data_IF_589118250370
#
_entry.id   IF_589118250370
#
_cell.length_a   1.000
_cell.length_b   1.000
_cell.length_c   1.000
_cell.angle_alpha   90.00
_cell.angle_beta   90.00
_cell.angle_gamma   90.00
#
_symmetry.space_group_name_H-M   'P 1'
#
loop_
_entity.id
_entity.type
_entity.pdbx_description
1 polymer ?
#
# COMPACT_ATOMS: atom_id res chain seq x y z
N UNK A 1 18.07 -11.16 -9.31
CA UNK A 1 17.99 -12.04 -8.73
C UNK A 1 16.41 -11.81 -8.31
N UNK A 2 15.01 -12.19 -9.21
CA UNK A 2 14.61 -12.16 -8.98
C UNK A 2 13.28 -13.19 -8.89
N UNK A 3 13.86 -14.41 -9.14
CA UNK A 3 13.50 -15.58 -9.93
C UNK A 3 12.41 -16.26 -8.82
N UNK A 4 12.51 -16.00 -7.54
CA UNK A 4 12.30 -16.53 -6.03
C UNK A 4 10.83 -16.11 -5.19
N UNK A 5 10.77 -14.97 -5.97
CA UNK A 5 9.91 -14.67 -4.75
C UNK A 5 8.26 -15.06 -5.23
N UNK A 6 7.86 -16.04 -6.12
CA UNK A 6 6.52 -15.92 -6.51
C UNK A 6 5.83 -15.23 -7.34
N UNK A 7 4.91 -15.81 -7.93
CA UNK A 7 3.74 -14.28 -8.51
C UNK A 7 2.80 -13.92 -7.39
N UNK A 8 2.61 -12.92 -7.39
CA UNK A 8 1.66 -12.55 -6.73
C UNK A 8 1.16 -11.42 -6.92
N UNK A 9 -0.28 -11.21 -6.67
CA UNK A 9 -1.57 -10.02 -7.16
C UNK A 9 -1.05 -8.82 -6.95
N UNK A 10 -0.26 -8.45 -5.65
CA UNK A 10 -0.12 -7.17 -4.85
C UNK A 10 1.62 -7.10 -5.19
N UNK A 11 2.27 -7.24 -6.37
CA UNK A 11 3.58 -7.39 -6.24
C UNK A 11 3.23 -7.09 -7.48
N UNK A 12 4.62 -6.01 -7.78
CA UNK A 12 5.15 -5.81 -9.53
C UNK A 12 6.07 -7.04 -9.75
N UNK A 13 5.96 -7.49 -11.03
CA UNK A 13 6.55 -8.33 -12.09
C UNK A 13 6.87 -7.35 -12.98
N UNK A 14 8.86 -7.95 -12.00
CA UNK A 14 9.80 -7.44 -13.66
C UNK A 14 9.96 -8.16 -14.38
N UNK A 15 9.80 -8.32 -15.62
CA UNK A 15 9.99 -8.98 -16.64
C UNK A 15 11.88 -8.82 -17.25
N UNK A 16 12.28 -7.95 -16.89
CA UNK A 16 13.82 -7.92 -17.17
C UNK A 16 14.55 -6.39 -16.66
N UNK A 17 15.65 -6.01 -16.22
CA UNK A 17 16.47 -5.56 -16.28
C UNK A 17 17.71 -4.94 -17.07
N UNK A 18 17.84 -4.05 -17.58
CA UNK A 18 19.20 -3.64 -18.32
C UNK A 18 19.39 -2.06 -18.29
N UNK A 19 20.99 -1.98 -18.54
CA UNK A 19 21.58 -0.12 -18.45
C UNK A 19 21.66 0.24 -19.65
N UNK A 20 20.93 1.50 -19.85
CA UNK A 20 20.54 2.27 -21.47
C UNK A 20 20.84 4.05 -20.75
N UNK A 21 20.56 4.91 -22.00
CA UNK A 21 21.32 5.68 -21.83
C UNK A 21 19.72 6.46 -22.63
N UNK A 22 18.70 6.89 -21.40
CA UNK A 22 17.65 7.41 -21.95
C UNK A 22 17.70 9.12 -22.27
N UNK A 23 17.11 9.29 -23.45
CA UNK A 23 16.80 10.80 -23.75
C UNK A 23 16.70 11.85 -23.02
N UNK A 24 17.02 12.52 -22.84
CA UNK A 24 16.77 13.73 -21.62
C UNK A 24 15.39 14.48 -21.37
N UNK A 25 14.52 14.08 -22.42
CA UNK A 25 13.21 14.43 -22.29
C UNK A 25 12.40 13.49 -21.72
N UNK A 26 13.21 12.20 -21.78
CA UNK A 26 12.27 11.72 -20.80
C UNK A 26 12.89 11.19 -19.56
N UNK A 27 13.76 12.07 -19.25
CA UNK A 27 13.96 12.36 -17.57
C UNK A 27 13.43 13.39 -16.91
N UNK A 28 12.44 12.80 -15.76
CA UNK A 28 12.16 14.06 -15.17
C UNK A 28 13.13 14.89 -14.54
N UNK A 29 12.82 16.58 -14.71
CA UNK A 29 13.56 17.30 -14.19
C UNK A 29 13.80 17.17 -13.00
N UNK A 30 15.30 16.68 -12.67
CA UNK A 30 15.71 16.78 -10.68
C UNK A 30 15.18 17.61 -10.37
N UNK A 31 14.56 17.16 -9.16
CA UNK A 31 14.41 18.00 -7.83
C UNK A 31 14.77 19.29 -7.61
N UNK A 32 14.69 20.46 -7.69
CA UNK A 32 15.35 21.97 -7.97
C UNK A 32 15.92 22.20 -6.11
N UNK A 33 16.89 21.72 -5.80
CA UNK A 33 17.68 21.43 -4.36
C UNK A 33 18.88 21.14 -4.20
N UNK A 34 19.65 20.97 -5.27
CA UNK A 34 21.05 20.61 -5.28
C UNK A 34 22.18 21.28 -6.29
N UNK A 35 21.45 22.47 -6.49
CA UNK A 35 22.50 23.45 -7.08
C UNK A 35 22.94 24.91 -6.27
N UNK A 36 24.00 24.69 -6.02
CA UNK A 36 24.95 25.03 -5.53
C UNK A 36 25.54 26.37 -6.14
N UNK A 37 25.43 27.66 -6.18
CA UNK A 37 25.78 28.93 -7.49
C UNK A 37 27.37 29.18 -7.32
N UNK A 38 27.77 27.64 -8.31
CA UNK A 38 29.10 27.85 -9.27
C UNK A 38 29.04 28.05 -10.29
N UNK A 39 29.34 29.47 -10.39
CA UNK A 39 29.54 30.42 -11.76
C UNK A 39 30.66 29.90 -13.06
N UNK A 40 29.75 30.36 -14.04
CA UNK A 40 29.72 29.74 -15.72
C UNK A 40 31.11 29.73 -15.87
N UNK A 41 31.45 28.23 -16.73
CA UNK A 41 32.52 28.36 -17.49
C UNK A 41 31.47 27.22 -18.65
N UNK A 42 31.72 27.74 -20.21
CA UNK A 42 31.15 27.03 -21.35
C UNK A 42 31.99 25.88 -22.27
N UNK A 43 32.13 24.60 -21.29
CA UNK A 43 32.52 23.39 -22.37
C UNK A 43 32.40 22.23 -21.52
N UNK A 44 32.12 21.16 -22.43
CA UNK A 44 31.46 20.01 -22.46
C UNK A 44 30.36 19.62 -22.31
N UNK A 45 29.14 19.04 -23.12
CA UNK A 45 28.12 18.21 -22.44
C UNK A 45 28.26 17.20 -21.66
N UNK A 46 27.64 17.37 -20.33
CA UNK A 46 27.65 16.51 -19.27
C UNK A 46 27.51 15.04 -19.92
N UNK A 47 28.06 14.01 -19.58
CA UNK A 47 27.94 12.50 -20.12
C UNK A 47 26.31 12.12 -19.55
N UNK A 48 25.90 11.94 -20.78
CA UNK A 48 24.27 11.31 -20.47
C UNK A 48 24.42 10.49 -18.79
N UNK A 49 23.68 10.35 -17.63
CA UNK A 49 24.08 9.22 -17.58
C UNK A 49 23.46 8.05 -17.48
N UNK A 50 24.35 6.85 -17.44
CA UNK A 50 23.72 5.79 -17.64
C UNK A 50 22.78 5.45 -16.65
N UNK A 51 21.63 4.91 -17.00
CA UNK A 51 19.78 4.83 -16.00
C UNK A 51 19.79 3.17 -16.33
N UNK A 52 19.37 2.53 -14.98
CA UNK A 52 19.17 1.30 -14.88
C UNK A 52 17.59 1.26 -15.34
N UNK A 53 16.96 0.57 -16.62
CA UNK A 53 15.47 0.14 -16.67
C UNK A 53 15.30 -0.74 -16.71
N UNK A 54 13.99 -0.74 -15.92
CA UNK A 54 13.34 -1.94 -15.72
C UNK A 54 11.93 -2.27 -16.04
N UNK A 55 12.26 -3.23 -17.22
CA UNK A 55 10.46 -3.73 -17.56
C UNK A 55 9.36 -4.43 -16.48
N UNK A 56 8.62 -4.32 -16.45
CA UNK A 56 7.58 -4.54 -15.85
C UNK A 56 6.37 -4.98 -16.66
N UNK A 57 5.58 -6.19 -15.69
CA UNK A 57 4.25 -6.86 -16.46
C UNK A 57 2.80 -6.00 -16.45
N UNK A 58 3.41 -5.09 -15.52
CA UNK A 58 1.91 -3.85 -15.47
C UNK A 58 2.19 -3.09 -15.41
N UNK A 59 1.91 -2.04 -16.52
CA UNK A 59 1.59 -0.79 -16.58
C UNK A 59 0.84 0.09 -15.64
N UNK A 60 1.32 1.26 -14.63
CA UNK A 60 0.85 1.91 -13.75
C UNK A 60 0.05 2.91 -14.23
N UNK A 61 -1.13 3.29 -13.41
CA UNK A 61 -1.67 4.58 -14.19
C UNK A 61 -1.31 5.69 -13.46
N UNK A 62 -1.30 5.42 -12.11
CA UNK A 62 -0.90 6.44 -11.24
C UNK A 62 -0.42 5.80 -9.66
N UNK A 63 0.20 6.39 -8.88
CA UNK A 63 1.11 6.55 -7.91
C UNK A 63 -0.21 6.77 -6.73
N UNK A 64 -0.39 5.71 -5.59
CA UNK A 64 -1.39 6.23 -4.27
C UNK A 64 -1.32 7.37 -3.76
N UNK A 65 0.27 8.15 -3.80
CA UNK A 65 0.52 9.08 -3.23
C UNK A 65 -0.36 10.32 -4.78
N UNK A 66 -0.35 9.94 -5.59
CA UNK A 66 -1.40 10.76 -6.65
C UNK A 66 -2.41 10.43 -6.39
N UNK A 67 -3.28 9.47 -6.37
CA UNK A 67 -4.31 9.34 -6.00
C UNK A 67 -4.90 9.53 -4.89
N UNK A 68 -3.80 9.91 -3.58
CA UNK A 68 -4.69 10.54 -2.33
C UNK A 68 -4.83 12.07 -2.62
N UNK A 69 -3.48 12.41 -3.11
CA UNK A 69 -3.65 14.21 -3.45
C UNK A 69 -4.83 14.59 -4.05
N UNK A 70 -5.26 13.79 -5.28
CA UNK A 70 -6.78 14.36 -6.44
C UNK A 70 -7.51 13.68 -5.77
N UNK A 71 -7.60 13.00 -4.91
CA UNK A 71 -9.02 12.36 -4.20
C UNK A 71 -9.77 13.20 -2.95
N UNK A 72 -9.11 14.42 -2.29
CA UNK A 72 -9.68 15.23 -1.24
C UNK A 72 -11.34 15.50 -1.70
N UNK A 73 -11.57 16.31 -2.89
CA UNK A 73 -12.97 16.38 -3.12
C UNK A 73 -14.19 15.04 -3.28
N UNK A 74 -13.02 14.22 -3.59
CA UNK A 74 -14.05 12.80 -3.63
C UNK A 74 -14.55 12.34 -1.93
N UNK A 75 -13.04 12.03 -1.10
CA UNK A 75 -13.41 11.93 -0.12
C UNK A 75 -14.31 13.18 1.29
N UNK A 76 -14.51 14.12 0.46
CA UNK A 76 -15.42 15.30 1.51
C UNK A 76 -16.63 15.06 0.51
N UNK A 77 -17.11 14.47 -0.98
CA UNK A 77 -18.26 14.28 -0.65
C UNK A 77 -18.81 13.34 -0.89
N UNK A 78 -17.82 12.01 -1.03
CA UNK A 78 -18.56 11.10 -0.63
C UNK A 78 -17.73 10.01 0.21
N UNK A 79 -17.60 9.88 1.17
CA UNK A 79 -16.99 9.43 2.73
C UNK A 79 -16.65 8.04 2.75
N UNK A 80 -17.90 7.71 2.68
CA UNK A 80 -18.21 5.91 3.01
C UNK A 80 -17.56 5.59 1.33
N UNK A 81 -17.91 5.93 0.18
CA UNK A 81 -17.20 5.34 -0.39
C UNK A 81 -15.74 4.97 -0.68
N UNK A 82 -15.08 6.42 -0.41
CA UNK A 82 -13.83 6.84 -0.58
C UNK A 82 -12.86 5.69 0.84
N UNK A 83 -13.82 5.71 1.76
CA UNK A 83 -13.00 4.94 2.88
C UNK A 83 -13.51 3.85 2.88
N UNK A 84 -14.10 2.98 1.98
CA UNK A 84 -14.47 2.06 1.63
C UNK A 84 -13.45 1.45 0.67
N UNK A 85 -12.62 2.22 -0.37
CA UNK A 85 -11.57 2.03 -1.41
C UNK A 85 -10.14 1.87 -0.31
N UNK A 86 -10.51 3.00 0.47
CA UNK A 86 -8.80 2.77 1.22
C UNK A 86 -8.69 1.77 2.27
N UNK A 87 -9.88 1.06 2.26
CA UNK A 87 -9.84 -0.21 3.38
C UNK A 87 -9.66 -1.21 2.29
N UNK A 88 -9.77 -1.26 0.94
CA UNK A 88 -9.76 -2.10 -0.03
C UNK A 88 -8.39 -2.33 -0.76
N UNK A 89 -7.54 -0.79 -0.79
CA UNK A 89 -6.21 -0.76 -1.00
C UNK A 89 -5.49 -1.13 0.05
N UNK A 90 -5.60 -0.71 2.10
CA UNK A 90 -4.94 -1.39 2.86
C UNK A 90 -4.70 -2.49 2.51
N UNK A 91 -6.08 -3.46 2.24
CA UNK A 91 -6.30 -4.95 2.54
C UNK A 91 -5.23 -5.60 1.36
N UNK A 92 -5.06 -5.27 -0.03
CA UNK A 92 -4.53 -5.78 -0.57
C UNK A 92 -2.84 -5.44 -0.34
N UNK A 93 -2.72 -4.05 0.28
CA UNK A 93 -1.34 -4.00 0.86
C UNK A 93 -0.98 -4.99 1.66
N UNK A 94 -1.97 -5.41 2.79
CA UNK A 94 -1.53 -6.33 4.10
C UNK A 94 -0.81 -8.15 2.99
N UNK A 95 -1.88 -8.13 2.10
CA UNK A 95 -1.54 -9.58 1.73
C UNK A 95 -0.51 -9.60 1.04
N UNK A 96 0.36 -7.95 0.02
CA UNK A 96 1.65 -8.33 -0.41
C UNK A 96 2.21 -8.16 0.40
N UNK A 97 2.63 -7.58 1.68
CA UNK A 97 3.34 -7.23 3.03
C UNK A 97 3.33 -8.79 3.94
N UNK A 98 2.41 -9.57 3.42
CA UNK A 98 2.56 -11.07 4.03
C UNK A 98 3.19 -11.91 3.54
N UNK A 99 3.03 -11.85 2.00
CA UNK A 99 3.57 -12.20 1.05
C UNK A 99 4.89 -12.39 0.68
N UNK A 100 5.17 -11.47 1.50
CA UNK A 100 7.05 -10.84 0.90
C UNK A 100 7.22 -10.79 2.31
N UNK A 101 6.68 -11.19 3.55
CA UNK A 101 7.18 -11.79 4.82
C UNK A 101 7.80 -12.84 5.13
N UNK A 102 6.76 -13.89 4.45
CA UNK A 102 6.89 -15.67 3.61
C UNK A 102 8.13 -15.58 3.13
N UNK A 103 8.75 -14.64 2.37
CA UNK A 103 10.01 -15.00 1.42
C UNK A 103 11.21 -14.30 2.67
N UNK A 104 11.05 -13.99 3.71
CA UNK A 104 12.48 -13.01 4.43
C UNK A 104 13.12 -12.20 3.65
N UNK A 105 12.37 -11.38 2.71
CA UNK A 105 12.73 -9.92 2.22
C UNK A 105 12.45 -8.78 3.06
N UNK A 106 13.40 -8.31 3.04
CA UNK A 106 13.64 -6.52 3.67
C UNK A 106 12.80 -5.74 3.35
N UNK A 107 11.63 -5.74 3.54
CA UNK A 107 10.94 -4.43 3.40
C UNK A 107 11.40 -3.54 3.02
N UNK A 108 11.48 -2.77 1.79
CA UNK A 108 11.67 -1.55 1.66
C UNK A 108 10.97 -0.26 2.27
N UNK A 109 11.29 0.87 1.74
CA UNK A 109 10.51 1.67 2.42
C UNK A 109 9.03 1.94 1.93
N UNK A 110 8.12 1.61 2.60
CA UNK A 110 6.57 1.77 2.36
C UNK A 110 6.06 2.93 2.28
N UNK A 111 6.41 3.71 1.41
CA UNK A 111 5.15 5.09 0.85
C UNK A 111 4.34 5.35 -0.03
N UNK A 112 3.53 5.65 0.07
CA UNK A 112 2.77 5.97 -0.84
C UNK A 112 3.32 6.25 -2.57
N UNK A 113 4.21 6.72 -2.46
CA UNK A 113 5.13 7.24 -3.91
C UNK A 113 5.54 5.85 -4.32
N UNK A 114 5.89 4.78 -3.61
CA UNK A 114 6.19 3.36 -3.87
C UNK A 114 5.17 2.54 -3.96
N UNK A 115 3.95 2.71 -4.13
CA UNK A 115 3.14 2.08 -4.10
C UNK A 115 2.05 2.33 -5.81
N UNK A 116 2.07 1.34 -6.74
CA UNK A 116 1.53 1.71 -7.53
C UNK A 116 -0.10 1.94 -7.68
N UNK A 117 -0.76 2.13 -8.85
CA UNK A 117 -2.37 1.42 -9.11
C UNK A 117 -2.40 1.09 -10.22
N UNK A 118 -3.20 0.16 -10.57
CA UNK A 118 -3.36 -0.90 -12.14
C UNK A 118 -5.11 -0.72 -12.13
N UNK A 119 -5.32 -0.15 -13.15
CA UNK A 119 -6.57 -0.45 -13.97
C UNK A 119 -6.76 -1.92 -14.08
N UNK A 120 -7.82 -2.44 -12.83
CA UNK A 120 -7.89 -4.26 -13.78
C UNK A 120 -8.85 -3.81 -15.15
N UNK A 121 -8.88 -4.70 -16.39
CA UNK A 121 -9.88 -4.23 -17.10
C UNK A 121 -11.14 -4.85 -16.41
N UNK A 122 -12.28 -4.14 -16.35
CA UNK A 122 -13.34 -4.74 -16.09
C UNK A 122 -14.27 -5.34 -16.80
N UNK A 123 -14.87 -6.15 -16.78
CA UNK A 123 -15.62 -6.66 -18.16
C UNK A 123 -16.82 -5.73 -18.34
N UNK A 124 -17.37 -5.23 -19.40
CA UNK A 124 -17.86 -3.89 -19.67
C UNK A 124 -19.51 -3.94 -19.20
N UNK A 125 -20.22 -4.85 -18.21
CA UNK A 125 -21.41 -5.22 -18.00
C UNK A 125 -21.45 -4.78 -16.20
N UNK A 126 -20.61 -4.27 -15.54
CA UNK A 126 -20.13 -3.69 -14.83
C UNK A 126 -20.10 -2.03 -14.37
N UNK A 127 -20.21 -1.28 -15.57
CA UNK A 127 -20.25 0.18 -15.49
C UNK A 127 -20.87 0.81 -15.19
N UNK A 128 -22.12 0.06 -13.91
CA UNK A 128 -23.32 0.92 -12.86
C UNK A 128 -22.42 1.17 -11.83
N UNK A 129 -21.39 0.48 -11.41
CA UNK A 129 -20.65 1.40 -10.29
C UNK A 129 -21.21 3.15 -10.36
N UNK A 130 -22.29 3.47 -9.13
CA UNK A 130 -22.54 4.87 -8.94
C UNK A 130 -22.00 5.95 -9.13
N UNK A 131 -20.76 6.22 -8.66
CA UNK A 131 -19.92 7.09 -8.60
C UNK A 131 -18.37 7.14 -9.42
N UNK A 132 -18.37 5.96 -10.30
CA UNK A 132 -16.91 6.01 -11.24
C UNK A 132 -15.42 5.68 -10.40
N UNK A 133 -16.11 4.70 -9.44
CA UNK A 133 -14.64 4.39 -8.30
C UNK A 133 -14.89 2.70 -8.49
N UNK A 134 -13.77 2.38 -9.71
CA UNK A 134 -13.25 1.49 -9.90
C UNK A 134 -12.39 0.61 -8.89
N UNK A 135 -12.34 -0.10 -8.23
CA UNK A 135 -11.00 -0.79 -7.45
C UNK A 135 -10.01 -1.01 -8.27
N UNK A 136 -8.79 -0.25 -8.43
CA UNK A 136 -7.57 -0.53 -8.87
C UNK A 136 -7.20 -1.42 -8.14
N UNK A 137 -6.17 -2.32 -8.81
CA UNK A 137 -5.34 -3.09 -8.40
C UNK A 137 -3.42 -2.64 -7.55
N UNK A 138 -3.66 -2.41 -6.58
CA UNK A 138 -2.08 -1.90 -5.54
C UNK A 138 -0.95 -2.88 -6.18
N UNK A 139 -0.29 -2.34 -6.44
CA UNK A 139 1.20 -3.05 -6.45
C UNK A 139 2.14 -2.58 -5.76
N UNK A 140 3.32 -3.32 -4.73
CA UNK A 140 4.42 -2.75 -4.45
C UNK A 140 5.41 -2.76 -4.77
N UNK A 141 5.61 -1.93 -5.21
CA UNK A 141 6.97 -1.47 -6.32
C UNK A 141 8.47 -1.17 -5.34
N UNK A 142 8.38 -1.15 -3.77
CA UNK A 142 9.32 -0.65 -3.38
C UNK A 142 10.79 -2.01 -2.85
N UNK A 143 10.59 -3.31 -3.74
CA UNK A 143 11.75 -4.22 -3.46
C UNK A 143 12.78 -4.07 -3.99
N UNK A 144 12.98 -2.97 -5.02
CA UNK A 144 14.17 -3.13 -5.62
C UNK A 144 14.92 -2.20 -4.59
N UNK A 145 14.95 -1.28 -4.05
CA UNK A 145 15.90 -0.78 -3.10
C UNK A 145 16.40 -1.66 -1.89
N UNK A 146 15.92 -3.04 -1.49
CA UNK A 146 16.89 -4.23 -1.58
C UNK A 146 17.94 -4.14 -2.18
N UNK A 147 19.41 -3.45 -1.72
CA UNK A 147 20.28 -2.98 -2.71
C UNK A 147 21.09 -4.96 -2.04
N UNK A 148 21.06 -5.96 -3.59
CA UNK A 148 21.51 -6.82 -3.55
C UNK A 148 23.47 -6.70 -2.62
N UNK A 149 23.03 -6.94 -2.00
CA UNK A 149 24.76 -7.46 -1.27
C UNK A 149 25.41 -7.76 -2.46
N UNK A 150 25.87 -7.56 -2.90
CA UNK A 150 27.19 -8.01 -3.72
C UNK A 150 28.34 -7.09 -3.71
N UNK A 151 29.76 -7.76 -3.07
CA UNK A 151 30.58 -7.06 -3.07
C UNK A 151 31.62 -6.94 -3.87
N UNK A 152 32.01 -5.65 -4.17
CA UNK A 152 33.09 -4.83 -4.76
C UNK A 152 33.97 -5.44 -3.97
N UNK A 153 34.96 -6.82 -4.45
CA UNK A 153 36.41 -6.77 -4.00
C UNK A 153 37.20 -5.29 -4.68
N UNK A 154 37.55 -4.44 -3.72
CA UNK A 154 38.68 -3.61 -3.85
C UNK A 154 39.12 -3.08 -2.35
N UNK A 155 40.36 -2.80 -2.42
CA UNK A 155 40.43 -2.54 -0.89
C UNK A 155 40.57 -1.18 -0.33
N UNK A 156 40.38 -1.02 1.22
CA UNK A 156 41.29 0.22 1.94
C UNK A 156 40.71 1.05 1.69
N UNK A 157 39.78 1.75 2.82
CA UNK A 157 39.95 2.35 4.44
C UNK A 157 38.72 2.32 5.15
N UNK A 158 38.96 1.20 6.26
CA UNK A 158 38.01 0.90 7.57
C UNK A 158 38.16 2.90 8.17
N UNK A 159 36.40 3.13 7.87
CA UNK A 159 36.02 4.16 9.35
C UNK A 159 34.43 3.74 9.22
N UNK A 160 34.00 2.92 10.24
CA UNK A 160 32.97 2.51 10.88
C UNK A 160 31.58 2.36 9.81
N UNK A 161 31.30 2.36 8.87
CA UNK A 161 30.18 1.60 8.71
C UNK A 161 29.22 0.17 9.20
N UNK A 162 29.90 -0.43 10.09
CA UNK A 162 29.39 -1.57 10.24
C UNK A 162 28.15 -1.74 11.64
N UNK A 163 27.68 -0.55 11.77
CA UNK A 163 26.76 -0.61 12.54
C UNK A 163 25.25 -0.37 11.74
N UNK A 164 25.17 0.49 10.43
CA UNK A 164 24.34 0.12 9.45
C UNK A 164 23.64 -1.00 8.85
N UNK A 165 24.87 -1.62 8.77
CA UNK A 165 24.49 -2.81 7.72
C UNK A 165 24.04 -4.01 8.47
N UNK A 166 23.57 -3.78 9.68
CA UNK A 166 22.94 -5.23 10.84
C UNK A 166 21.44 -4.62 11.27
N UNK A 167 21.20 -3.40 11.06
CA UNK A 167 19.49 -3.21 11.06
C UNK A 167 18.66 -4.35 10.09
N UNK A 168 17.76 -5.34 10.32
CA UNK A 168 16.73 -5.93 9.61
C UNK A 168 16.06 -4.49 9.69
N UNK A 169 15.39 -3.76 8.48
CA UNK A 169 14.59 -3.34 8.88
C UNK A 169 13.08 -3.99 9.69
N UNK A 170 13.21 -3.27 11.66
CA UNK A 170 12.45 -4.04 12.38
C UNK A 170 11.25 -4.18 12.00
N UNK A 171 10.39 -5.82 12.00
CA UNK A 171 9.26 -6.01 11.31
C UNK A 171 7.87 -5.21 11.95
N UNK A 172 8.31 -4.35 12.97
CA UNK A 172 7.81 -3.36 13.37
C UNK A 172 7.66 -1.86 12.35
N UNK A 173 8.46 -1.95 11.46
CA UNK A 173 8.78 -0.59 10.57
C UNK A 173 7.51 -1.05 9.61
N UNK A 174 7.50 -2.27 9.00
CA UNK A 174 5.85 -2.29 8.49
C UNK A 174 4.73 -2.03 8.69
N UNK A 175 4.62 -2.25 9.83
CA UNK A 175 3.31 -1.93 11.10
C UNK A 175 3.07 -0.42 11.15
N UNK A 176 4.40 0.44 11.43
CA UNK A 176 4.07 1.77 11.39
C UNK A 176 3.78 2.51 10.09
N UNK A 177 4.47 2.13 9.07
CA UNK A 177 4.15 2.61 7.61
C UNK A 177 2.90 2.36 7.35
N UNK A 178 2.68 0.97 7.46
CA UNK A 178 0.93 0.76 7.68
C UNK A 178 -0.21 1.95 7.82
N UNK A 179 0.56 2.43 9.45
CA UNK A 179 -0.20 3.10 10.53
C UNK A 179 -0.43 4.30 9.98
N UNK A 180 1.03 5.01 9.58
CA UNK A 180 1.24 6.06 8.95
C UNK A 180 0.64 6.07 7.66
N UNK A 181 0.56 5.50 6.84
CA UNK A 181 -0.38 4.95 5.45
C UNK A 181 -2.02 5.37 5.57
N UNK A 182 -2.34 4.99 6.61
CA UNK A 182 -3.97 5.20 6.71
C UNK A 182 -4.09 7.10 6.96
N UNK A 183 -3.64 7.45 7.69
CA UNK A 183 -3.39 8.83 8.14
C UNK A 183 -3.12 9.79 6.20
N UNK A 184 -2.01 9.27 5.78
CA UNK A 184 -2.43 9.74 4.65
C UNK A 184 -3.65 9.23 3.55
N UNK A 185 -3.66 8.46 3.61
CA UNK A 185 -5.46 7.61 2.85
C UNK A 185 -6.61 8.67 3.49
N UNK A 186 -6.32 9.08 4.69
CA UNK A 186 -7.31 10.07 5.43
C UNK A 186 -7.44 10.95 5.02
N UNK A 187 -6.62 11.61 4.16
CA UNK A 187 -6.08 13.18 4.35
C UNK A 187 -5.55 13.65 5.79
N UNK A 188 -5.00 12.86 6.58
CA UNK A 188 -4.31 13.58 7.96
C UNK A 188 -3.31 13.62 7.60
N UNK A 189 -2.59 14.76 8.24
CA UNK A 189 -1.54 15.03 8.02
C UNK A 189 -0.60 14.07 9.30
N UNK A 190 0.76 13.63 8.72
CA UNK A 190 1.02 13.07 10.43
C UNK A 190 2.60 13.05 10.06
N UNK A 191 3.29 13.81 11.09
CA UNK A 191 4.76 13.93 11.11
C UNK A 191 5.91 12.55 11.75
N UNK A 192 6.54 12.11 11.08
CA UNK A 192 7.35 11.12 11.76
C UNK A 192 7.74 11.43 13.36
N UNK A 193 8.07 12.76 13.14
CA UNK A 193 8.48 13.41 14.92
C UNK A 193 7.15 13.37 15.73
N UNK A 194 6.06 13.48 14.96
CA UNK A 194 4.75 13.19 16.28
C UNK A 194 4.30 11.90 16.39
N UNK A 195 5.38 10.75 15.64
CA UNK A 195 5.10 9.33 15.81
C UNK A 195 6.10 8.78 16.66
N UNK A 196 7.26 9.51 17.30
CA UNK A 196 8.59 9.29 18.23
C UNK A 196 8.55 10.33 19.23
N UNK A 197 7.99 11.71 19.31
CA UNK A 197 7.73 12.55 20.26
C UNK A 197 6.55 12.36 21.12
N UNK A 198 5.99 11.10 21.19
CA UNK A 198 4.86 10.95 21.88
C UNK A 198 4.53 11.31 23.36
N UNK A 199 5.85 11.91 23.71
CA UNK A 199 5.80 12.48 25.25
C UNK A 199 5.25 13.54 25.73
N UNK A 200 4.27 14.21 25.20
CA UNK A 200 2.84 15.49 25.26
C UNK A 200 1.91 15.43 24.35
N UNK A 201 2.00 15.35 23.18
CA UNK A 201 0.79 15.36 22.56
C UNK A 201 0.37 13.72 21.99
N UNK A 202 -0.90 13.64 21.69
CA UNK A 202 -1.61 12.08 21.41
C UNK A 202 -1.19 12.36 19.94
N UNK A 203 -1.52 10.87 19.41
CA UNK A 203 -2.02 10.60 18.24
C UNK A 203 -3.36 11.76 17.51
N UNK A 204 -2.89 12.44 15.92
CA UNK A 204 -3.72 13.26 15.43
C UNK A 204 -5.01 12.73 15.52
N UNK A 205 -6.53 13.53 15.48
CA UNK A 205 -7.43 12.96 15.66
C UNK A 205 -8.31 12.57 14.30
N UNK A 206 -8.44 11.30 13.75
CA UNK A 206 -9.18 11.05 12.78
C UNK A 206 -10.91 11.18 12.69
N UNK A 207 -10.92 12.61 11.86
CA UNK A 207 -12.50 12.51 11.58
C UNK A 207 -13.54 11.64 11.40
N UNK A 208 -14.66 11.66 12.39
CA UNK A 208 -15.76 10.70 11.83
C UNK A 208 -16.75 10.62 10.75
N UNK A 209 -16.00 10.64 9.77
CA UNK A 209 -17.03 10.69 8.27
C UNK A 209 -17.57 9.51 7.76
N UNK A 210 -17.40 8.50 8.09
CA UNK A 210 -18.01 7.69 7.68
C UNK A 210 -18.06 6.27 8.78
N UNK A 211 -18.62 5.12 8.36
CA UNK A 211 -18.93 3.78 9.42
C UNK A 211 -17.55 3.48 8.92
N UNK A 212 -16.57 3.69 8.58
CA UNK A 212 -15.21 2.81 8.54
C UNK A 212 -14.09 3.39 9.35
N UNK A 213 -14.71 5.32 9.09
CA UNK A 213 -13.06 5.90 10.26
C UNK A 213 -13.24 6.13 11.67
N UNK A 214 -13.95 5.26 12.47
CA UNK A 214 -13.98 4.52 13.67
C UNK A 214 -13.00 3.38 13.56
N UNK A 215 -13.05 2.11 13.07
CA UNK A 215 -12.16 1.43 12.60
C UNK A 215 -11.08 1.33 12.34
N UNK A 216 -10.57 2.50 11.26
CA UNK A 216 -9.66 2.68 10.79
C UNK A 216 -8.87 3.92 11.89
N UNK A 217 -9.14 4.72 12.35
CA UNK A 217 -8.74 5.08 13.50
C UNK A 217 -8.08 4.23 14.60
N UNK A 218 -8.58 3.33 15.08
CA UNK A 218 -8.59 2.15 16.01
C UNK A 218 -7.68 1.17 15.59
N UNK A 219 -7.51 0.91 14.14
CA UNK A 219 -6.47 0.14 13.35
C UNK A 219 -5.09 1.24 13.79
N UNK A 220 -5.05 2.46 13.25
CA UNK A 220 -3.88 3.09 13.22
C UNK A 220 -3.37 3.35 14.06
N UNK A 221 -4.09 3.42 15.88
CA UNK A 221 -4.00 3.23 17.04
C UNK A 221 -3.05 1.94 17.19
N UNK A 222 -3.67 0.95 17.27
CA UNK A 222 -2.90 -0.07 17.06
C UNK A 222 -1.98 -0.35 16.25
N UNK A 223 -1.39 0.07 15.03
CA UNK A 223 -0.63 0.12 14.52
C UNK A 223 0.94 0.59 14.64
N UNK A 224 -0.13 1.52 15.52
CA UNK A 224 1.20 3.07 15.90
C UNK A 224 1.68 3.02 16.90
N UNK A 225 1.52 1.37 17.87
CA UNK A 225 1.44 1.77 19.48
C UNK A 225 3.02 1.80 19.63
N UNK A 226 3.19 1.92 20.87
CA UNK A 226 4.64 2.16 21.47
C UNK A 226 5.08 0.86 21.80
N UNK A 227 4.83 0.26 22.02
CA UNK A 227 5.44 -1.20 22.66
C UNK A 227 4.97 -1.92 21.64
N UNK A 228 5.86 -2.82 21.05
CA UNK A 228 6.03 -3.32 19.83
C UNK A 228 5.03 -4.60 20.50
N UNK A 229 4.66 -5.26 21.57
CA UNK A 229 3.84 -6.15 21.91
C UNK A 229 2.84 -5.88 22.24
N UNK A 230 2.30 -4.96 22.28
CA UNK A 230 0.97 -4.77 21.97
C UNK A 230 0.39 -4.06 20.71
N UNK A 231 1.94 -4.40 19.83
CA UNK A 231 1.26 -3.53 18.30
C UNK A 231 0.84 -4.44 17.65
N UNK A 232 -0.40 -4.41 16.69
CA UNK A 232 -0.88 -5.42 15.96
C UNK A 232 -0.05 -5.75 14.55
N UNK A 233 0.30 -7.18 14.18
CA UNK A 233 0.57 -7.63 13.13
C UNK A 233 -0.03 -7.30 12.38
N UNK A 234 0.55 -7.58 10.70
CA UNK A 234 0.08 -7.25 9.62
C UNK A 234 -1.44 -7.72 8.97
N UNK A 235 -0.69 -9.46 10.00
CA UNK A 235 -2.12 -10.61 9.57
C UNK A 235 -3.54 -10.27 10.37
N UNK A 236 -3.26 -9.62 11.64
CA UNK A 236 -4.31 -8.89 12.60
C UNK A 236 -5.00 -7.64 12.16
N UNK A 237 -3.65 -6.86 11.28
CA UNK A 237 -4.37 -5.79 10.98
C UNK A 237 -5.56 -6.10 9.33
N UNK A 238 -5.11 -7.15 8.75
CA UNK A 238 -5.45 -7.75 7.51
C UNK A 238 -6.86 -8.26 7.83
N UNK A 239 -7.08 -9.14 9.13
CA UNK A 239 -8.19 -9.57 9.67
C UNK A 239 -9.34 -8.54 10.04
N UNK A 240 -8.78 -7.39 10.57
CA UNK A 240 -9.59 -6.27 11.10
C UNK A 240 -10.04 -5.40 10.02
N UNK A 241 -9.39 -5.40 8.69
CA UNK A 241 -10.07 -4.66 7.38
C UNK A 241 -10.81 -5.19 7.12
N UNK A 242 -10.57 -6.86 6.86
CA UNK A 242 -12.08 -7.53 6.66
C UNK A 242 -12.99 -7.47 7.35
N UNK A 243 -13.02 -7.32 8.63
CA UNK A 243 -13.64 -6.93 9.27
C UNK A 243 -14.87 -5.83 9.28
N UNK A 244 -13.86 -4.67 8.89
CA UNK A 244 -14.68 -3.35 8.52
C UNK A 244 -15.49 -3.52 7.26
N UNK A 245 -14.89 -3.91 6.32
CA UNK A 245 -15.11 -4.41 4.53
C UNK A 245 -16.62 -4.96 4.67
N UNK A 246 -16.55 -6.37 5.33
CA UNK A 246 -17.65 -7.21 5.05
C UNK A 246 -18.20 -8.42 6.36
N UNK A 247 -17.48 -7.51 7.79
CA UNK A 247 -17.66 -8.25 8.85
C UNK A 247 -18.83 -7.96 9.85
N UNK A 248 -19.21 -8.87 10.90
CA UNK A 248 -20.72 -8.94 11.81
C UNK A 248 -20.12 -7.06 12.25
N UNK A 249 -21.43 -6.19 11.83
CA UNK A 249 -21.86 -4.81 12.30
C UNK A 249 -22.22 -4.89 13.57
N UNK A 250 -21.64 -3.46 14.42
CA UNK A 250 -22.13 -3.43 15.96
C UNK A 250 -23.88 -3.94 16.28
N UNK A 251 -24.39 -3.38 15.12
CA UNK A 251 -26.31 -3.65 15.39
C UNK A 251 -26.55 -4.91 15.19
N UNK A 252 -25.56 -6.11 14.67
CA UNK A 252 -25.85 -7.44 15.39
C UNK A 252 -25.85 -8.25 16.52
N UNK A 253 -24.79 -6.55 17.13
CA UNK A 253 -24.48 -7.09 18.63
C UNK A 253 -25.38 -6.56 19.85
N UNK A 254 -26.31 -5.75 19.18
CA UNK A 254 -27.24 -4.66 20.49
C UNK A 254 -28.09 -5.68 20.56
N UNK A 255 -28.54 -6.53 20.06
CA UNK A 255 -29.84 -7.21 20.47
C UNK A 255 -29.36 -8.54 20.92
N UNK A 256 -28.08 -9.43 20.95
CA UNK A 256 -28.00 -10.10 21.15
C UNK A 256 -26.08 -10.47 21.63
N UNK A 257 -25.96 -11.07 22.70
CA UNK A 257 -24.61 -10.98 23.25
C UNK A 257 -23.87 -12.11 21.75
N UNK A 258 -22.31 -11.29 22.21
CA UNK A 258 -21.24 -12.09 21.69
C UNK A 258 -21.23 -13.40 22.03
N UNK A 259 -21.54 -14.26 21.05
CA UNK A 259 -21.90 -15.89 21.31
C UNK A 259 -20.65 -16.36 20.16
N UNK A 260 -20.02 -17.29 20.27
CA UNK A 260 -19.67 -18.25 19.55
C UNK A 260 -20.39 -18.60 18.28
N UNK A 261 -21.56 -19.13 18.36
CA UNK A 261 -22.90 -19.55 17.71
C UNK A 261 -22.97 -18.34 16.78
N UNK A 262 -23.69 -17.57 17.38
CA UNK A 262 -24.13 -16.42 16.19
C UNK A 262 -22.96 -15.65 15.29
N UNK A 263 -21.89 -16.11 15.80
CA UNK A 263 -20.76 -15.37 14.87
C UNK A 263 -20.44 -16.95 13.60
N UNK A 264 -20.92 -18.30 13.84
CA UNK A 264 -20.80 -19.33 13.00
C UNK A 264 -21.82 -19.36 12.40
N UNK A 265 -23.23 -18.89 12.63
CA UNK A 265 -24.22 -19.22 12.07
C UNK A 265 -24.20 -17.53 11.04
N UNK A 266 -24.05 -15.98 11.43
CA UNK A 266 -23.33 -15.27 10.36
C UNK A 266 -22.69 -15.54 9.56
N UNK A 267 -21.29 -16.40 9.58
CA UNK A 267 -20.32 -16.72 8.93
C UNK A 267 -21.15 -17.65 7.85
N UNK A 268 -22.38 -18.75 8.13
CA UNK A 268 -23.04 -19.63 7.44
C UNK A 268 -23.65 -19.09 6.32
N UNK A 269 -24.10 -18.10 7.07
CA UNK A 269 -24.93 -16.95 6.49
C UNK A 269 -24.65 -16.17 4.93
N UNK A 270 -23.60 -15.48 5.71
CA UNK A 270 -22.31 -15.01 4.57
C UNK A 270 -21.99 -15.70 3.47
N UNK A 271 -21.23 -16.95 3.89
CA UNK A 271 -21.11 -17.75 2.90
C UNK A 271 -21.93 -18.39 1.72
N UNK A 272 -23.27 -18.61 2.31
CA UNK A 272 -24.29 -18.75 1.08
C UNK A 272 -24.78 -17.93 0.34
N UNK A 273 -24.61 -16.43 0.98
CA UNK A 273 -25.05 -15.77 -0.16
C UNK A 273 -23.70 -15.72 -0.89
N UNK A 274 -22.72 -15.59 -0.60
CA UNK A 274 -21.45 -15.44 -1.48
C UNK A 274 -21.81 -16.15 -2.76
N UNK A 275 -21.89 -17.93 -2.02
CA UNK A 275 -22.22 -19.08 -3.30
C UNK A 275 -23.64 -18.60 -4.33
N UNK A 276 -24.68 -18.04 -3.76
CA UNK A 276 -26.04 -17.70 -4.21
C UNK A 276 -25.63 -16.38 -5.31
N UNK A 277 -24.83 -15.28 -4.70
CA UNK A 277 -24.49 -14.37 -5.91
C UNK A 277 -23.13 -15.19 -7.09
N UNK A 278 -22.44 -15.64 -6.71
CA UNK A 278 -21.68 -16.68 -7.90
C UNK A 278 -22.31 -17.35 -8.47
N UNK A 279 -23.57 -18.12 -8.36
CA UNK A 279 -24.51 -18.96 -9.24
C UNK A 279 -25.37 -17.99 -10.08
N UNK A 280 -25.87 -16.71 -9.60
CA UNK A 280 -26.31 -15.55 -9.93
C UNK A 280 -25.47 -15.20 -11.23
N UNK A 281 -24.25 -15.12 -11.03
CA UNK A 281 -22.89 -14.55 -11.90
C UNK A 281 -22.99 -15.31 -13.05
N UNK A 282 -22.83 -16.70 -12.97
CA UNK A 282 -22.69 -17.65 -13.93
C UNK A 282 -24.35 -17.81 -14.72
N UNK A 283 -24.95 -17.61 -14.40
CA UNK A 283 -26.75 -17.83 -14.70
C UNK A 283 -26.73 -16.25 -15.75
N UNK A 284 -26.56 -15.41 -15.35
CA UNK A 284 -26.60 -13.92 -16.18
C UNK A 284 -25.38 -13.79 -17.35
N UNK A 285 -24.62 -14.04 -17.27
CA UNK A 285 -23.31 -14.62 -18.63
C UNK A 285 -23.71 -15.17 -19.43
N UNK A 286 -24.40 -16.26 -19.47
CA UNK A 286 -24.78 -17.13 -20.57
C UNK A 286 -26.48 -16.69 -21.23
N UNK A 287 -26.77 -14.95 -20.83
CA UNK A 287 -28.02 -15.13 -21.60
C UNK A 287 -27.40 -13.32 -21.83
N UNK A 288 -26.78 -13.01 -23.07
CA UNK A 288 -27.19 -12.17 -24.14
C UNK A 288 -28.10 -12.90 -25.49
N UNK A 289 -29.08 -12.88 -25.88
CA UNK A 289 -29.76 -13.55 -26.44
C UNK A 289 -29.68 -11.95 -28.07
N UNK A 290 -29.27 -11.96 -28.76
CA UNK A 290 -29.56 -11.05 -29.89
C UNK A 290 -28.25 -10.07 -30.05
#
# INVERSE_FOLDING_TARGET
>A
VQISLGTHCSIQRLLGRFTDRLPRELLLPAIPGAQSPSREDPACPAPQPLLQVLLCAEVPQQTLAEFVKGSHALHRSSPGHYERLGCLLLLQLCMGLEHLRGHNVVQGDLCPENLLLVQCPCPPQRQKELLGLSLPRLLISSFFKVQEKQRPCSSSQELDWSHALAAPSPPTAAELNLGRLIYQILHVDISLENILDFRSKGLPEIPSLSIYSAGLKRLASLLLHRDPHQRVSILQARAILQVLLWGPRQELFARSRKSLELLQSWLQVKRALLLLRFAESSAGAGVSPG
#
